data_IF_622464838547
#
_entry.id   IF_622464838547
#
_cell.length_a   1.000
_cell.length_b   1.000
_cell.length_c   1.000
_cell.angle_alpha   90.00
_cell.angle_beta   90.00
_cell.angle_gamma   90.00
#
_symmetry.space_group_name_H-M   'P 1'
#
loop_
_entity.id
_entity.type
_entity.pdbx_description
1 polymer ?
#
# COMPACT_ATOMS: atom_id res chain seq x y z
N UNK A 1 37.61 -26.24 -60.44
CA UNK A 1 37.45 -25.14 -60.09
C UNK A 1 36.66 -25.68 -58.90
N UNK A 2 37.25 -25.47 -57.94
CA UNK A 2 36.35 -25.92 -56.67
C UNK A 2 35.83 -24.43 -55.98
N UNK A 3 34.71 -24.70 -55.71
CA UNK A 3 34.03 -23.32 -54.29
C UNK A 3 34.29 -23.92 -53.56
N UNK A 4 34.65 -22.64 -52.55
CA UNK A 4 34.89 -23.06 -50.66
C UNK A 4 33.36 -22.61 -50.23
N UNK A 5 32.82 -23.72 -49.18
CA UNK A 5 31.71 -24.05 -48.67
C UNK A 5 32.13 -23.30 -47.15
N UNK A 6 31.17 -21.92 -47.38
CA UNK A 6 31.12 -21.03 -46.14
C UNK A 6 30.20 -21.55 -44.90
N UNK A 7 31.04 -22.25 -43.84
CA UNK A 7 30.29 -22.75 -42.80
C UNK A 7 29.51 -21.56 -41.57
N UNK A 8 28.70 -20.88 -41.54
CA UNK A 8 27.97 -20.26 -40.47
C UNK A 8 28.40 -20.78 -39.05
N UNK A 9 28.57 -20.21 -38.62
CA UNK A 9 29.22 -19.99 -36.83
C UNK A 9 27.73 -19.94 -36.10
N UNK A 10 27.29 -21.29 -35.14
CA UNK A 10 26.17 -21.71 -34.37
C UNK A 10 25.76 -20.25 -34.37
N UNK A 11 24.46 -19.52 -34.09
CA UNK A 11 23.89 -18.46 -33.52
C UNK A 11 23.52 -19.23 -32.02
N UNK A 12 24.56 -17.92 -31.23
CA UNK A 12 24.01 -18.21 -29.89
C UNK A 12 23.15 -17.29 -29.30
N UNK A 13 22.46 -17.61 -28.91
CA UNK A 13 21.08 -17.76 -28.17
C UNK A 13 21.56 -16.91 -27.29
N UNK A 14 21.09 -15.23 -26.96
CA UNK A 14 21.61 -14.51 -25.61
C UNK A 14 21.19 -14.79 -24.54
N UNK A 15 21.45 -15.43 -23.50
CA UNK A 15 21.54 -15.79 -22.09
C UNK A 15 20.60 -14.92 -21.71
N UNK A 16 19.43 -15.56 -21.08
CA UNK A 16 18.55 -14.78 -19.87
C UNK A 16 18.92 -13.77 -19.41
N UNK A 17 18.44 -12.56 -20.24
CA UNK A 17 18.47 -11.14 -18.80
C UNK A 17 17.80 -11.54 -17.59
N UNK A 18 18.45 -11.55 -16.74
CA UNK A 18 17.52 -10.99 -15.43
C UNK A 18 16.98 -10.37 -15.48
N UNK A 19 15.53 -10.71 -15.55
CA UNK A 19 14.46 -9.93 -15.93
C UNK A 19 14.17 -9.01 -14.21
N UNK A 20 14.74 -7.48 -14.66
CA UNK A 20 14.82 -6.39 -13.73
C UNK A 20 13.70 -6.18 -13.09
N UNK A 21 13.33 -6.45 -11.93
CA UNK A 21 11.92 -6.12 -11.50
C UNK A 21 11.31 -4.64 -12.39
N UNK A 22 9.81 -4.70 -12.66
CA UNK A 22 9.14 -3.59 -13.03
C UNK A 22 9.67 -2.51 -12.54
N UNK A 23 9.85 -1.21 -12.71
CA UNK A 23 9.83 -0.21 -12.07
C UNK A 23 8.32 0.47 -11.25
N UNK A 24 7.61 0.23 -11.84
CA UNK A 24 6.10 0.52 -11.80
C UNK A 24 5.74 -0.06 -10.46
N UNK A 25 5.96 -1.58 -10.61
CA UNK A 25 5.51 -2.17 -9.30
C UNK A 25 6.23 -2.53 -8.15
N UNK A 26 7.49 -1.76 -8.38
CA UNK A 26 8.40 -1.41 -7.35
C UNK A 26 8.12 -0.05 -6.59
N UNK A 27 7.83 1.28 -7.45
CA UNK A 27 6.89 2.12 -7.06
C UNK A 27 6.08 2.37 -6.37
N UNK A 28 5.21 1.14 -6.85
CA UNK A 28 4.01 0.83 -6.01
C UNK A 28 3.85 0.45 -4.95
N UNK A 29 4.94 -0.60 -4.61
CA UNK A 29 5.16 -1.33 -3.32
C UNK A 29 5.42 -0.91 -2.43
N UNK A 30 6.64 0.14 -2.98
CA UNK A 30 7.12 1.62 -2.16
C UNK A 30 5.96 1.76 -1.34
N UNK A 31 4.89 2.66 -2.35
CA UNK A 31 3.96 3.29 -1.62
C UNK A 31 2.89 2.58 -0.73
N UNK A 32 2.92 1.21 -0.96
CA UNK A 32 2.43 0.38 -0.45
C UNK A 32 3.10 0.46 1.13
N UNK A 33 4.49 0.83 1.25
CA UNK A 33 5.25 0.55 2.61
C UNK A 33 5.41 2.23 3.24
N UNK A 34 5.15 3.19 2.59
CA UNK A 34 4.56 4.66 2.76
C UNK A 34 3.17 4.60 3.60
N UNK A 35 1.91 3.94 2.88
CA UNK A 35 0.57 3.53 3.46
C UNK A 35 1.04 2.99 4.82
N UNK A 36 1.89 1.67 4.73
CA UNK A 36 1.87 1.17 6.25
C UNK A 36 2.44 1.77 7.38
N UNK A 37 3.50 2.65 7.18
CA UNK A 37 4.29 3.52 7.75
C UNK A 37 3.63 4.54 8.72
N UNK A 38 3.00 5.47 7.24
CA UNK A 38 1.90 6.69 7.91
C UNK A 38 0.88 6.22 8.57
N UNK A 39 0.12 5.44 7.83
CA UNK A 39 -0.95 5.22 8.41
C UNK A 39 -1.31 3.75 9.97
N UNK A 40 0.28 3.11 9.64
CA UNK A 40 0.86 2.40 10.83
C UNK A 40 1.23 3.64 12.38
N UNK A 41 1.22 4.87 11.96
CA UNK A 41 2.01 6.46 13.32
C UNK A 41 0.47 6.63 13.39
N UNK A 42 -0.52 6.79 12.46
CA UNK A 42 -1.79 7.24 12.75
C UNK A 42 -2.98 6.15 13.53
N UNK A 43 -3.10 5.12 13.56
CA UNK A 43 -3.83 4.37 14.09
C UNK A 43 -3.27 3.41 15.31
N UNK A 44 -1.59 3.86 15.67
CA UNK A 44 -1.10 3.39 16.61
C UNK A 44 -1.71 3.98 18.11
N UNK A 45 -1.77 3.68 19.06
CA UNK A 45 -1.98 4.25 20.17
C UNK A 45 -3.38 5.27 20.51
N UNK A 46 -4.29 4.59 19.82
CA UNK A 46 -5.74 5.70 19.87
C UNK A 46 -6.36 5.89 21.30
N UNK A 47 -6.97 6.40 21.57
CA UNK A 47 -7.25 6.46 22.78
C UNK A 47 -8.59 5.79 23.16
N UNK A 48 -8.95 4.99 24.17
CA UNK A 48 -10.07 4.18 24.21
C UNK A 48 -11.70 5.27 23.15
N UNK A 49 -12.39 4.62 22.60
CA UNK A 49 -13.82 4.89 22.05
C UNK A 49 -13.07 6.00 20.54
N UNK A 50 -11.77 5.82 20.25
CA UNK A 50 -11.11 6.58 19.16
C UNK A 50 -12.41 6.08 17.83
N UNK A 51 -12.31 4.59 17.78
CA UNK A 51 -13.25 4.35 16.69
C UNK A 51 -14.67 4.74 16.36
N UNK A 52 -15.38 5.37 17.34
CA UNK A 52 -16.60 5.99 17.36
C UNK A 52 -16.52 7.12 17.85
N UNK A 53 -15.34 7.88 17.69
CA UNK A 53 -15.63 9.51 17.84
C UNK A 53 -15.98 10.14 16.67
N UNK A 54 -17.21 11.02 16.81
CA UNK A 54 -18.40 12.03 16.43
C UNK A 54 -16.95 13.35 16.62
N UNK A 55 -16.69 13.49 15.26
CA UNK A 55 -16.28 15.22 15.16
C UNK A 55 -17.06 16.02 14.71
N UNK A 56 -18.80 15.86 14.13
CA UNK A 56 -19.22 16.75 13.59
C UNK A 56 -20.51 15.96 12.99
N UNK A 57 -21.72 16.56 12.62
CA UNK A 57 -22.59 15.61 11.55
C UNK A 57 -22.10 15.21 10.19
N UNK A 58 -22.22 14.62 9.69
CA UNK A 58 -21.98 14.16 8.57
C UNK A 58 -20.42 13.46 8.35
N UNK A 59 -19.53 13.85 9.06
CA UNK A 59 -18.23 13.17 9.56
C UNK A 59 -18.35 12.04 9.69
N UNK A 60 -17.61 10.86 8.96
CA UNK A 60 -17.47 9.40 8.97
C UNK A 60 -16.71 9.37 10.59
N UNK A 61 -17.02 8.73 11.47
CA UNK A 61 -16.00 8.27 12.23
C UNK A 61 -15.18 7.35 12.21
N UNK A 62 -13.66 7.59 13.07
CA UNK A 62 -12.50 6.87 12.36
C UNK A 62 -12.39 5.13 12.00
N UNK A 63 -13.11 4.28 12.97
CA UNK A 63 -13.67 3.05 12.46
C UNK A 63 -13.98 2.95 11.30
N UNK A 64 -15.56 3.66 10.50
CA UNK A 64 -15.60 3.75 9.27
C UNK A 64 -14.62 3.85 8.17
N UNK A 65 -13.72 5.28 8.74
CA UNK A 65 -12.69 5.55 7.75
C UNK A 65 -11.42 4.40 7.51
N UNK A 66 -11.10 3.78 8.55
CA UNK A 66 -10.28 2.87 8.53
C UNK A 66 -10.97 1.45 8.24
N UNK A 67 -11.87 0.65 8.42
CA UNK A 67 -12.73 -0.19 7.44
C UNK A 67 -12.87 0.59 5.34
N UNK A 68 -12.77 1.30 5.56
CA UNK A 68 -12.79 1.92 3.61
C UNK A 68 -11.32 1.94 3.77
N UNK A 69 -10.78 2.29 3.96
CA UNK A 69 -9.04 2.25 3.93
C UNK A 69 -8.91 0.60 3.47
N UNK A 70 -9.39 -0.42 4.34
CA UNK A 70 -8.83 -2.26 4.23
C UNK A 70 -9.91 -2.21 2.86
N UNK A 71 -10.83 -1.86 2.70
CA UNK A 71 -12.13 -2.36 1.52
C UNK A 71 -10.91 -2.05 0.19
N UNK A 72 -9.80 -0.77 0.20
CA UNK A 72 -9.84 0.22 -0.98
C UNK A 72 -8.60 -1.26 -1.50
N UNK A 73 -7.80 -1.28 -0.27
CA UNK A 73 -6.66 -2.24 -0.25
C UNK A 73 -7.04 -3.07 -1.05
N UNK A 74 -8.41 -4.08 -0.08
CA UNK A 74 -8.75 -5.71 -1.05
C UNK A 74 -9.07 -5.16 -2.25
N UNK A 75 -9.81 -4.22 -3.10
CA UNK A 75 -10.24 -3.92 -3.77
C UNK A 75 -9.08 -3.46 -4.95
N UNK A 76 -8.23 -3.01 -4.67
CA UNK A 76 -7.04 -2.55 -5.36
C UNK A 76 -6.19 -4.08 -5.70
N UNK A 77 -5.93 -4.89 -5.13
CA UNK A 77 -5.57 -6.23 -4.86
C UNK A 77 -6.66 -6.86 -6.11
N UNK A 78 -7.91 -6.83 -6.16
CA UNK A 78 -9.15 -8.00 -6.80
C UNK A 78 -8.60 -7.09 -8.25
N UNK A 79 -8.64 -5.83 -8.38
CA UNK A 79 -8.58 -4.88 -9.86
C UNK A 79 -7.59 -5.32 -10.32
N UNK A 80 -6.06 -5.93 -9.66
CA UNK A 80 -4.60 -6.09 -10.17
C UNK A 80 -5.00 -7.66 -10.91
N UNK A 81 -5.62 -8.49 -10.22
CA UNK A 81 -6.22 -10.05 -10.12
C UNK A 81 -7.47 -9.93 -11.24
N UNK A 82 -7.73 -8.62 -12.20
CA UNK A 82 -8.80 -8.83 -13.01
C UNK A 82 -10.12 -8.99 -12.54
N UNK A 83 -10.29 -8.64 -11.07
CA UNK A 83 -11.46 -9.18 -10.38
C UNK A 83 -12.24 -7.46 -10.61
N UNK A 84 -13.20 -7.84 -10.64
CA UNK A 84 -14.19 -6.36 -10.28
C UNK A 84 -14.96 -6.30 -9.03
N UNK A 85 -14.42 -6.76 -7.75
CA UNK A 85 -15.04 -6.65 -6.43
C UNK A 85 -14.80 -5.76 -5.71
N UNK A 86 -15.78 -4.67 -5.36
CA UNK A 86 -16.11 -3.69 -4.57
C UNK A 86 -17.07 -4.25 -3.26
N UNK A 87 -16.58 -4.10 -2.30
CA UNK A 87 -16.85 -4.25 -0.82
C UNK A 87 -17.10 -3.10 -0.28
N UNK A 88 -18.39 -2.93 0.93
CA UNK A 88 -18.61 -1.83 1.83
C UNK A 88 -18.45 -2.37 3.24
N UNK A 89 -17.70 -2.67 3.47
CA UNK A 89 -17.50 -3.89 4.39
C UNK A 89 -18.16 -2.84 6.17
N UNK A 90 -18.73 -3.32 6.91
CA UNK A 90 -19.28 -2.84 8.36
C UNK A 90 -17.52 -3.03 9.08
N UNK A 91 -17.38 -1.96 9.21
CA UNK A 91 -16.64 -1.23 10.56
C UNK A 91 -16.52 -2.89 11.83
N UNK A 92 -15.38 -3.36 12.17
CA UNK A 92 -14.72 -4.30 12.86
C UNK A 92 -14.62 -3.20 14.23
N UNK A 93 -14.65 -3.98 15.19
CA UNK A 93 -13.47 -3.09 16.60
C UNK A 93 -12.16 -2.89 16.25
N UNK A 94 -11.81 -1.91 16.81
CA UNK A 94 -10.58 -1.05 15.91
C UNK A 94 -9.39 -2.00 16.12
N UNK A 95 -8.73 -2.38 16.91
CA UNK A 95 -7.64 -3.37 16.74
C UNK A 95 -7.62 -4.41 15.76
N UNK A 96 -9.12 -4.99 14.87
CA UNK A 96 -9.22 -5.80 14.27
C UNK A 96 -9.03 -5.16 13.08
N UNK A 97 -10.08 -3.97 12.63
CA UNK A 97 -9.65 -3.03 11.49
C UNK A 97 -8.15 -2.71 11.79
N UNK A 98 -7.11 -2.28 12.51
CA UNK A 98 -6.00 -2.51 12.38
C UNK A 98 -4.67 -3.29 11.74
N UNK A 99 -5.54 -4.66 12.67
CA UNK A 99 -4.86 -5.99 11.71
C UNK A 99 -5.12 -5.94 10.34
N UNK A 100 -6.52 -6.12 10.39
CA UNK A 100 -6.92 -6.04 8.76
C UNK A 100 -6.49 -5.32 7.59
N UNK A 101 -6.14 -3.74 8.04
CA UNK A 101 -5.36 -3.07 7.40
C UNK A 101 -4.29 -3.61 6.58
N UNK A 102 -3.52 -4.10 8.09
CA UNK A 102 -1.99 -4.65 7.63
C UNK A 102 -1.80 -6.02 7.11
N UNK A 103 -2.64 -6.78 7.18
CA UNK A 103 -3.12 -8.06 6.05
C UNK A 103 -3.29 -7.59 4.93
N UNK A 104 -4.13 -6.73 4.59
CA UNK A 104 -4.46 -6.05 3.52
C UNK A 104 -3.04 -5.75 2.39
N UNK A 105 -2.68 -4.61 2.90
CA UNK A 105 -1.52 -4.68 2.91
C UNK A 105 -0.24 -5.38 2.25
N UNK A 106 -0.37 -6.40 3.06
CA UNK A 106 0.85 -7.13 3.15
C UNK A 106 -0.14 -8.21 1.43
N UNK A 107 -0.63 -8.29 1.20
CA UNK A 107 -0.97 -9.42 0.53
C UNK A 107 -1.02 -8.73 -0.92
N UNK A 108 -1.54 -7.50 -1.03
CA UNK A 108 -1.32 -6.75 -1.82
C UNK A 108 0.23 -6.59 -2.56
N UNK A 109 1.07 -6.32 -1.56
CA UNK A 109 2.54 -6.24 -2.07
C UNK A 109 3.33 -7.26 -2.31
N UNK A 110 2.57 -8.95 -1.47
CA UNK A 110 3.04 -9.95 -2.33
C UNK A 110 2.51 -9.91 -3.48
N UNK A 111 1.47 -9.79 -3.79
CA UNK A 111 0.75 -9.78 -5.35
C UNK A 111 2.19 -8.59 -6.23
N UNK A 112 2.34 -7.70 -6.04
CA UNK A 112 3.14 -6.85 -6.61
C UNK A 112 4.55 -7.14 -6.98
N UNK A 113 5.03 -8.44 -5.75
CA UNK A 113 6.43 -8.50 -5.38
C UNK A 113 7.01 -9.91 -6.68
N UNK A 114 5.06 -10.73 -7.05
CA UNK A 114 4.77 -11.73 -7.69
C UNK A 114 5.49 -11.45 -9.11
N UNK A 115 5.54 -12.84 -9.85
CA UNK A 115 5.79 -12.67 -11.19
C UNK A 115 4.42 -12.71 -11.83
N UNK A 116 3.23 -12.76 -11.30
CA UNK A 116 1.81 -12.34 -11.59
C UNK A 116 1.57 -11.77 -12.45
N UNK A 117 1.20 -11.60 -13.28
CA UNK A 117 0.35 -10.71 -14.56
C UNK A 117 -0.75 -9.54 -13.69
N UNK A 118 -0.36 -8.08 -13.86
CA UNK A 118 -1.17 -7.40 -13.54
C UNK A 118 -2.34 -7.39 -14.79
N UNK A 119 -3.37 -7.66 -14.04
CA UNK A 119 -4.30 -7.09 -15.35
C UNK A 119 -5.42 -6.07 -15.23
N UNK A 120 -4.56 -5.24 -14.77
CA UNK A 120 -4.90 -3.54 -14.20
C UNK A 120 -3.91 -2.71 -14.62
N UNK A 121 -3.97 -1.28 -15.37
CA UNK A 121 -2.81 -0.46 -15.50
C UNK A 121 -2.28 -0.42 -14.06
N UNK A 122 -0.86 -0.07 -13.43
CA UNK A 122 -0.73 0.50 -12.92
C UNK A 122 -0.49 2.01 -12.31
N UNK A 123 -0.47 2.44 -12.92
CA UNK A 123 -0.76 4.07 -12.65
C UNK A 123 -2.80 4.19 -11.89
N UNK A 124 -3.06 3.16 -12.61
CA UNK A 124 -4.73 3.16 -12.26
C UNK A 124 -4.78 3.23 -10.62
N UNK A 125 -4.19 1.82 -10.55
CA UNK A 125 -4.13 1.11 -8.86
C UNK A 125 -3.73 1.81 -8.12
N UNK A 126 -2.15 3.03 -8.54
CA UNK A 126 -1.98 4.02 -7.98
C UNK A 126 -3.23 5.40 -7.78
N UNK A 127 -3.34 6.12 -8.63
CA UNK A 127 -4.88 7.06 -8.79
C UNK A 127 -5.87 6.77 -7.84
N UNK A 128 -6.68 5.59 -8.29
CA UNK A 128 -7.65 4.79 -7.21
C UNK A 128 -7.18 4.09 -6.09
N UNK A 129 -7.23 3.22 -5.69
CA UNK A 129 -7.29 2.63 -4.23
C UNK A 129 -6.14 3.22 -3.48
N UNK A 130 -4.85 3.52 -4.08
CA UNK A 130 -3.47 3.64 -3.17
C UNK A 130 -3.52 5.29 -2.77
N UNK A 131 -3.84 5.93 -3.99
CA UNK A 131 -4.02 7.46 -3.77
C UNK A 131 -5.16 8.17 -2.81
N UNK A 132 -6.33 7.57 -2.86
CA UNK A 132 -7.67 7.49 -1.76
C UNK A 132 -7.11 6.99 -0.33
N UNK A 133 -6.71 6.02 -0.09
CA UNK A 133 -5.89 5.41 1.08
C UNK A 133 -4.77 6.13 1.74
N UNK A 134 -4.20 7.02 1.21
CA UNK A 134 -3.81 7.94 1.41
C UNK A 134 -4.17 9.18 2.00
N UNK A 135 -5.02 9.81 1.10
CA UNK A 135 -5.58 10.67 1.79
C UNK A 135 -7.10 10.65 2.97
N UNK A 136 -7.65 9.32 3.20
CA UNK A 136 -7.91 9.15 4.26
C UNK A 136 -7.09 8.51 5.67
N UNK A 137 -6.18 8.17 5.51
CA UNK A 137 -4.88 8.56 6.49
C UNK A 137 -4.81 9.51 7.06
N UNK A 138 -4.68 10.76 5.90
CA UNK A 138 -5.13 11.92 6.66
C UNK A 138 -5.96 12.86 7.63
N UNK A 139 -7.09 11.55 7.14
CA UNK A 139 -8.53 12.52 7.58
C UNK A 139 -8.35 11.75 9.00
N UNK A 140 -7.86 10.67 9.11
CA UNK A 140 -7.98 9.39 10.57
C UNK A 140 -6.74 10.41 11.46
N UNK A 141 -5.74 11.42 10.35
CA UNK A 141 -4.84 12.27 11.54
C UNK A 141 -5.57 13.55 12.15
N UNK A 142 -6.66 13.79 11.21
CA UNK A 142 -7.33 14.98 11.77
C UNK A 142 -8.23 14.96 12.67
N UNK A 143 -8.79 13.91 12.93
CA UNK A 143 -9.75 13.12 13.87
C UNK A 143 -8.82 12.70 15.24
N UNK A 144 -7.54 12.70 15.01
CA UNK A 144 -6.56 12.56 16.22
C UNK A 144 -6.51 13.68 16.89
N UNK A 145 -5.99 14.63 16.22
CA UNK A 145 -5.80 15.89 16.60
C UNK A 145 -7.61 17.00 17.07
N UNK A 146 -8.48 16.45 16.69
CA UNK A 146 -9.71 16.72 17.12
C UNK A 146 -10.16 15.90 19.05
N UNK A 147 -9.75 14.55 18.41
CA UNK A 147 -10.03 13.68 19.46
C UNK A 147 -9.11 14.22 20.86
N UNK A 148 -7.88 15.39 20.54
CA UNK A 148 -6.65 15.55 21.32
C UNK A 148 -6.08 14.20 21.70
N UNK A 149 -5.89 13.47 20.85
CA UNK A 149 -4.30 12.45 20.97
C UNK A 149 -3.67 12.98 19.58
N UNK A 150 -3.56 13.88 19.12
CA UNK A 150 -2.60 14.21 17.71
C UNK A 150 -1.64 13.63 17.47
N UNK A 151 -0.97 12.50 16.46
CA UNK A 151 0.47 12.44 16.23
C UNK A 151 1.48 13.28 16.12
N UNK A 152 2.47 13.23 16.36
CA UNK A 152 3.71 14.00 15.87
C UNK A 152 3.72 14.28 14.98
N UNK A 153 4.55 16.01 14.47
CA UNK A 153 4.44 15.90 12.55
C UNK A 153 5.64 15.27 12.72
N UNK A 154 5.96 14.75 11.32
CA UNK A 154 7.10 14.21 10.71
C UNK A 154 7.86 15.22 9.60
N UNK A 155 9.07 14.70 9.22
CA UNK A 155 9.53 14.66 7.85
C UNK A 155 10.00 13.58 7.57
N UNK A 156 8.23 13.29 6.44
CA UNK A 156 8.70 12.01 5.87
C UNK A 156 9.75 11.40 5.00
N UNK A 157 10.09 12.45 4.11
CA UNK A 157 11.27 12.32 3.46
C UNK A 157 12.40 11.97 4.12
N UNK A 158 13.38 11.98 5.60
CA UNK A 158 14.03 11.83 6.48
C UNK A 158 13.83 10.72 6.68
N UNK A 159 12.22 10.03 7.06
CA UNK A 159 12.38 8.77 7.29
C UNK A 159 12.47 7.50 6.63
N UNK A 160 12.97 6.55 7.39
CA UNK A 160 13.33 5.38 6.91
C UNK A 160 12.40 4.01 6.06
N UNK A 161 12.14 4.12 4.84
CA UNK A 161 10.44 3.87 4.83
C UNK A 161 11.14 2.48 3.63
N UNK A 162 10.92 1.17 4.05
CA UNK A 162 11.06 -0.07 3.06
C UNK A 162 10.72 -0.62 2.26
N UNK A 163 10.96 -0.45 1.20
CA UNK A 163 9.78 -1.31 -0.01
C UNK A 163 9.69 -2.94 0.27
N UNK A 164 8.28 -3.49 0.46
CA UNK A 164 8.22 -4.69 1.23
C UNK A 164 7.84 -4.91 3.07
N UNK A 165 8.40 -3.73 3.31
CA UNK A 165 8.13 -3.33 4.75
C UNK A 165 6.58 -3.05 4.86
N UNK A 166 5.32 -3.57 5.15
CA UNK A 166 3.96 -3.29 4.99
C UNK A 166 3.39 -3.71 6.02
N UNK A 167 3.91 -3.76 7.56
CA UNK A 167 3.58 -4.56 8.87
C UNK A 167 3.62 -3.81 9.57
N UNK A 168 2.55 -3.92 11.20
CA UNK A 168 3.21 -3.09 11.82
C UNK A 168 4.03 -2.49 12.61
N UNK A 169 5.14 -3.56 12.32
CA UNK A 169 6.59 -3.19 12.88
C UNK A 169 6.91 -2.22 11.70
N UNK A 170 7.23 -0.95 12.31
CA UNK A 170 7.88 0.32 11.89
C UNK A 170 8.98 0.99 12.07
N UNK A 171 9.79 1.11 11.62
CA UNK A 171 11.24 1.57 12.13
C UNK A 171 10.77 2.94 13.03
N UNK A 172 11.49 3.09 14.14
CA UNK A 172 11.35 4.87 15.05
C UNK A 172 11.25 5.83 13.51
N UNK A 173 10.29 7.01 14.49
CA UNK A 173 10.66 8.02 13.48
C UNK A 173 12.05 8.99 13.68
N UNK A 174 12.29 9.58 12.27
CA UNK A 174 14.06 9.85 12.13
C UNK A 174 13.69 11.46 12.71
N UNK A 175 12.93 12.15 12.53
CA UNK A 175 13.02 13.61 12.72
C UNK A 175 11.63 13.83 12.93
N UNK A 176 10.84 14.08 14.14
CA UNK A 176 9.57 14.57 14.70
C UNK A 176 9.71 16.07 14.90
N UNK A 177 8.76 16.56 14.89
CA UNK A 177 8.18 18.17 15.35
C UNK A 177 7.20 18.31 15.68
#
# INVERSE_FOLDING_TARGET
MSVPTFSNPPNSTPAHSDSAADPKRELLRHTLATLAYRGGKAVRNTPAGFADFQAGEGVRPPGQILAHIGDLLDWGLAIAKGQQKWQNSKPLPWEQEVERFFTALKKFDDFLASSEPAHASLEKLFQGPLADALTHVGQINILRRLARAPVKGENYYAATIETGRVTADQPAPKLEF
#
